data_IF_823793775431
#
_entry.id   IF_823793775431
#
_cell.length_a   1.000
_cell.length_b   1.000
_cell.length_c   1.000
_cell.angle_alpha   90.00
_cell.angle_beta   90.00
_cell.angle_gamma   90.00
#
_symmetry.space_group_name_H-M   'P 1'
#
loop_
_entity.id
_entity.type
_entity.pdbx_description
1 polymer ?
#
# COMPACT_ATOMS: atom_id res chain seq x y z
N UNK A 1 -18.70 3.23 -2.92
CA UNK A 1 -17.40 2.27 -2.81
C UNK A 1 -16.50 3.34 -1.96
N UNK A 2 -16.75 4.42 -1.38
CA UNK A 2 -15.79 5.36 -0.55
C UNK A 2 -14.17 5.36 -1.32
N UNK A 3 -14.53 5.57 -3.17
CA UNK A 3 -13.54 5.20 -3.87
C UNK A 3 -13.41 6.37 -5.11
N UNK A 4 -14.59 6.87 -5.14
CA UNK A 4 -15.07 8.07 -6.48
C UNK A 4 -14.10 9.02 -6.44
N UNK A 5 -13.27 9.41 -5.33
CA UNK A 5 -12.45 10.33 -5.74
C UNK A 5 -10.81 10.16 -5.95
N UNK A 6 -11.09 9.04 -6.26
CA UNK A 6 -9.60 8.25 -6.53
C UNK A 6 -9.55 7.36 -7.44
N UNK A 7 -8.29 7.87 -8.08
CA UNK A 7 -8.02 6.64 -9.64
C UNK A 7 -7.36 5.57 -9.32
N UNK A 8 -7.73 4.35 -10.09
CA UNK A 8 -7.09 3.18 -9.83
C UNK A 8 -6.11 3.06 -10.49
N UNK A 9 -4.79 2.94 -10.07
CA UNK A 9 -3.51 2.86 -10.74
C UNK A 9 -3.12 1.45 -10.74
N UNK A 10 -3.05 0.92 -10.27
CA UNK A 10 -2.73 -0.62 -10.02
C UNK A 10 -4.17 -1.67 -9.30
N UNK A 11 -4.31 -2.94 -10.18
CA UNK A 11 -5.38 -3.50 -9.13
C UNK A 11 -4.75 -5.15 -9.73
N UNK A 12 -4.20 -5.90 -8.60
CA UNK A 12 -4.08 -7.17 -8.89
C UNK A 12 -4.69 -8.55 -7.82
N UNK A 13 -5.04 -9.53 -8.41
CA UNK A 13 -5.71 -10.62 -7.58
C UNK A 13 -4.45 -11.22 -6.87
N UNK A 14 -4.58 -11.33 -5.37
CA UNK A 14 -3.91 -12.01 -4.45
C UNK A 14 -4.57 -12.40 -3.31
N UNK A 15 -3.51 -12.89 -2.10
CA UNK A 15 -4.11 -13.62 -1.01
C UNK A 15 -3.44 -12.75 -0.09
N UNK A 16 -4.14 -12.12 0.82
CA UNK A 16 -3.48 -10.90 2.19
C UNK A 16 -3.21 -11.73 3.31
N UNK A 17 -2.05 -11.67 4.55
CA UNK A 17 -2.04 -12.40 5.78
C UNK A 17 -1.80 -11.01 6.62
N UNK A 18 -2.32 -11.37 7.94
CA UNK A 18 -1.81 -10.96 8.94
C UNK A 18 -0.92 -10.96 9.54
N UNK A 19 0.03 -10.70 10.22
CA UNK A 19 0.82 -11.30 11.64
C UNK A 19 0.27 -11.08 12.78
N UNK A 20 -0.41 -12.30 13.52
CA UNK A 20 -0.71 -12.22 14.67
C UNK A 20 -0.70 -13.72 15.52
N UNK A 21 -0.37 -13.23 16.66
CA UNK A 21 -0.38 -14.25 17.66
C UNK A 21 0.91 -15.34 16.97
N UNK A 22 2.07 -14.53 16.71
CA UNK A 22 3.90 -15.05 16.00
C UNK A 22 3.16 -16.03 14.80
N UNK A 23 2.29 -15.66 14.39
CA UNK A 23 1.90 -16.22 13.34
C UNK A 23 1.39 -15.44 12.07
N UNK A 24 1.20 -16.09 10.28
CA UNK A 24 0.38 -15.64 9.48
C UNK A 24 -0.71 -16.28 9.45
N UNK A 25 -1.51 -15.39 9.80
CA UNK A 25 -3.38 -15.52 9.31
C UNK A 25 -3.22 -15.15 7.99
N UNK A 26 -4.29 -15.72 7.10
CA UNK A 26 -5.22 -15.76 6.25
C UNK A 26 -6.15 -14.15 6.32
N UNK A 27 -5.83 -13.29 6.19
CA UNK A 27 -6.85 -11.99 5.98
C UNK A 27 -7.81 -11.81 4.95
N UNK A 28 -7.66 -12.32 3.30
CA UNK A 28 -8.14 -12.37 2.64
C UNK A 28 -7.83 -12.91 1.35
N UNK A 29 -9.05 -13.02 0.53
CA UNK A 29 -8.88 -13.69 -0.90
C UNK A 29 -9.19 -12.05 -2.03
N UNK A 30 -8.80 -11.56 -2.69
CA UNK A 30 -9.47 -10.60 -3.24
C UNK A 30 -8.32 -9.91 -4.16
N UNK A 31 -8.79 -8.37 -4.54
CA UNK A 31 -7.69 -7.54 -4.92
C UNK A 31 -7.54 -6.65 -4.66
N UNK A 32 -6.47 -6.44 -4.39
CA UNK A 32 -5.00 -5.57 -3.87
C UNK A 32 -5.05 -4.21 -4.77
N UNK A 33 -5.94 -3.40 -4.64
CA UNK A 33 -6.06 -1.83 -5.57
C UNK A 33 -4.50 -1.10 -4.94
N UNK A 34 -3.95 0.01 -5.49
CA UNK A 34 -2.95 0.89 -5.13
C UNK A 34 -4.21 2.43 -5.89
N UNK A 35 -4.59 3.18 -4.89
CA UNK A 35 -5.73 4.20 -5.48
C UNK A 35 -4.59 5.15 -5.49
N UNK A 36 -5.39 6.47 -6.23
CA UNK A 36 -5.04 7.79 -6.06
C UNK A 36 -5.92 8.74 -5.82
N UNK A 37 -5.49 9.67 -4.82
CA UNK A 37 -6.31 10.61 -5.49
C UNK A 37 -6.74 11.24 -6.23
N UNK A 38 -7.36 12.03 -6.87
CA UNK A 38 -7.71 12.91 -8.26
C UNK A 38 -7.62 14.30 -7.89
N UNK A 39 -7.86 15.01 -6.58
CA UNK A 39 -7.64 16.40 -6.49
C UNK A 39 -6.33 16.32 -5.81
N UNK A 40 -6.07 15.80 -5.17
CA UNK A 40 -4.47 15.68 -4.96
C UNK A 40 -3.45 14.33 -4.97
N UNK A 41 -3.18 14.85 -6.46
CA UNK A 41 -2.55 14.02 -7.08
C UNK A 41 -1.72 12.76 -6.47
N UNK A 42 -0.70 13.20 -4.91
CA UNK A 42 -0.10 13.15 -4.32
C UNK A 42 -0.25 12.59 -3.51
N UNK A 43 -1.40 12.01 -3.43
CA UNK A 43 -1.87 11.03 -2.11
C UNK A 43 -2.18 9.51 -2.60
N UNK A 44 -1.51 8.57 -2.06
CA UNK A 44 -1.98 6.87 -2.76
C UNK A 44 -2.41 5.98 -1.34
N UNK A 45 -2.91 5.41 -1.79
CA UNK A 45 -3.37 4.28 -0.74
C UNK A 45 -3.26 2.78 -1.07
N UNK A 46 -2.98 1.98 -0.27
CA UNK A 46 -3.46 0.38 -0.89
C UNK A 46 -5.15 0.21 -0.08
N UNK A 47 -5.55 -0.88 -0.92
CA UNK A 47 -6.86 -0.55 -0.55
C UNK A 47 -7.29 -2.41 -1.06
N UNK A 48 -7.60 -3.28 -0.03
CA UNK A 48 -8.07 -4.62 -0.26
C UNK A 48 -9.39 -4.90 0.31
N UNK A 49 -10.42 -5.66 -0.49
CA UNK A 49 -11.70 -6.16 0.03
C UNK A 49 -11.40 -8.03 -0.51
N UNK A 50 -12.47 -8.15 0.56
CA UNK A 50 -12.35 -9.42 0.31
C UNK A 50 -13.41 -9.79 -0.75
N UNK A 51 -13.35 -11.07 -1.64
CA UNK A 51 -14.23 -11.48 -2.36
C UNK A 51 -15.58 -12.39 -1.62
N UNK A 52 -17.25 -11.55 -2.39
CA UNK A 52 -18.48 -11.85 -1.76
C UNK A 52 -18.48 -10.86 -1.22
N UNK A 53 -17.99 -10.96 0.17
CA UNK A 53 -18.17 -10.48 1.19
C UNK A 53 -18.12 -8.34 1.22
N UNK A 54 -17.59 -8.48 -0.13
CA UNK A 54 -16.74 -6.60 -0.24
C UNK A 54 -15.84 -6.12 1.19
N UNK A 55 -15.80 -6.89 2.22
CA UNK A 55 -15.44 -6.11 3.56
C UNK A 55 -13.61 -6.13 2.94
N UNK A 56 -14.25 -4.42 3.69
CA UNK A 56 -12.37 -4.17 3.46
C UNK A 56 -11.49 -4.41 4.61
N UNK A 57 -10.36 -5.01 4.11
CA UNK A 57 -9.67 -5.96 5.21
C UNK A 57 -7.94 -5.12 5.09
N UNK A 58 -7.62 -4.11 3.93
CA UNK A 58 -6.40 -3.44 3.78
C UNK A 58 -6.94 -2.25 3.75
N UNK A 59 -7.09 -1.07 4.30
CA UNK A 59 -6.82 0.15 4.08
C UNK A 59 -5.90 1.39 4.31
N UNK A 60 -4.75 1.77 4.21
CA UNK A 60 -3.73 2.99 4.72
C UNK A 60 -3.09 3.48 3.50
N UNK A 61 -2.69 4.64 3.62
CA UNK A 61 -1.43 5.74 2.80
C UNK A 61 -0.67 4.86 2.45
N UNK A 62 -0.10 4.98 1.29
CA UNK A 62 0.87 4.57 0.88
C UNK A 62 2.10 5.86 1.04
N UNK A 63 2.99 5.42 2.08
CA UNK A 63 4.22 6.54 2.48
C UNK A 63 5.40 6.18 2.02
N UNK A 64 6.27 6.90 1.88
CA UNK A 64 7.75 6.81 1.76
C UNK A 64 8.63 5.62 2.78
N UNK A 65 7.86 5.39 4.16
CA UNK A 65 8.50 4.74 4.93
C UNK A 65 8.30 3.24 4.95
N UNK A 66 6.96 3.14 4.31
CA UNK A 66 6.86 1.45 3.14
C UNK A 66 7.55 0.86 2.74
N UNK A 67 8.08 -0.32 3.63
CA UNK A 67 8.91 -1.03 2.75
C UNK A 67 8.49 -2.58 2.50
N UNK A 68 8.23 -2.87 1.49
CA UNK A 68 7.95 -4.24 0.76
C UNK A 68 9.15 -5.05 0.83
N UNK A 69 9.10 -6.16 2.15
CA UNK A 69 10.55 -6.97 1.93
C UNK A 69 10.13 -8.06 1.71
N UNK A 70 11.20 -9.20 1.00
CA UNK A 70 10.95 -10.41 0.65
C UNK A 70 10.08 -11.38 1.59
N UNK A 71 9.26 -12.31 1.41
CA UNK A 71 8.70 -12.88 2.58
C UNK A 71 10.01 -14.45 2.61
N UNK A 72 11.02 -14.94 3.42
CA UNK A 72 11.71 -16.03 3.91
C UNK A 72 11.61 -17.12 2.97
N UNK A 73 10.08 -17.14 3.11
CA UNK A 73 9.35 -19.09 2.83
C UNK A 73 8.54 -18.48 1.32
N UNK A 74 8.92 -17.00 0.58
CA UNK A 74 8.75 -17.44 -0.34
C UNK A 74 8.74 -15.88 -2.06
N UNK A 75 9.35 -16.68 -2.65
CA UNK A 75 9.50 -15.11 -3.99
C UNK A 75 8.37 -14.83 -4.64
N UNK A 76 7.15 -15.16 -3.97
CA UNK A 76 5.75 -14.51 -4.53
C UNK A 76 5.19 -13.67 -3.73
N UNK A 77 5.86 -13.23 -2.57
CA UNK A 77 4.93 -12.30 -1.20
C UNK A 77 6.22 -11.58 -0.52
N UNK A 78 5.44 -10.77 -0.65
CA UNK A 78 5.95 -9.14 0.08
C UNK A 78 5.35 -9.15 2.03
N UNK A 79 6.46 -8.78 2.26
CA UNK A 79 5.89 -8.21 3.84
C UNK A 79 5.70 -6.91 4.33
N UNK A 80 5.45 -5.81 5.19
CA UNK A 80 5.48 -5.07 4.96
C UNK A 80 4.60 -4.36 6.85
N UNK A 81 4.91 -3.08 7.44
CA UNK A 81 4.29 -2.40 8.00
C UNK A 81 3.71 -1.40 7.88
N UNK A 82 2.00 -1.17 8.21
CA UNK A 82 1.34 -0.03 7.94
C UNK A 82 0.68 0.40 9.38
N UNK A 83 0.09 1.45 9.13
CA UNK A 83 -1.09 2.47 10.11
C UNK A 83 -2.47 1.69 9.42
N UNK A 84 -2.65 1.12 9.96
CA UNK A 84 -4.07 0.14 9.07
C UNK A 84 -5.26 0.94 9.25
N UNK A 85 -6.40 1.45 8.55
CA UNK A 85 -8.17 1.44 9.02
C UNK A 85 -8.61 0.49 8.63
N UNK A 86 -8.67 -0.22 7.84
CA UNK A 86 -9.31 -1.69 7.82
C UNK A 86 -10.32 -2.02 8.78
N UNK A 87 -10.97 -2.31 10.30
CA UNK A 87 -10.70 -1.98 11.56
C UNK A 87 -12.04 -1.43 11.43
N UNK A 88 -11.88 0.36 11.07
CA UNK A 88 -12.90 1.36 11.82
C UNK A 88 -12.16 2.08 12.45
N UNK A 89 -10.45 1.59 13.44
CA UNK A 89 -9.65 2.72 13.78
C UNK A 89 -7.87 2.05 13.17
N UNK A 90 -6.87 3.25 14.01
CA UNK A 90 -5.92 3.30 13.25
C UNK A 90 -5.19 1.63 13.53
N UNK A 91 -4.55 0.86 13.39
CA UNK A 91 -3.37 0.24 14.05
C UNK A 91 -2.40 -0.08 13.45
N UNK A 92 -1.32 -0.23 13.72
CA UNK A 92 -0.14 -0.95 13.00
C UNK A 92 -0.21 -2.56 13.01
N UNK A 93 -0.27 -2.76 11.98
CA UNK A 93 -0.29 -3.42 11.70
C UNK A 93 0.77 -4.90 10.55
N UNK A 94 1.17 -5.92 10.57
CA UNK A 94 1.74 -6.32 9.94
C UNK A 94 1.25 -7.19 8.74
N UNK A 95 1.60 -6.91 7.36
CA UNK A 95 0.83 -7.20 6.02
C UNK A 95 1.89 -8.43 5.35
N UNK A 96 1.50 -9.43 4.88
CA UNK A 96 2.07 -10.09 4.27
C UNK A 96 1.21 -10.38 2.88
N UNK A 97 1.52 -10.02 1.60
CA UNK A 97 0.77 -10.19 0.59
C UNK A 97 1.10 -11.05 -0.74
N UNK A 98 0.72 -12.44 -1.20
CA UNK A 98 1.13 -13.59 -2.39
C UNK A 98 0.48 -13.08 -3.08
N UNK A 99 1.09 -13.38 -4.08
CA UNK A 99 0.48 -13.40 -5.60
C UNK A 99 0.83 -15.28 -6.27
N UNK A 100 0.01 -14.87 -7.60
CA UNK A 100 0.09 -15.82 -8.19
C UNK A 100 1.39 -16.78 -8.82
N UNK A 101 2.32 -15.56 -9.01
CA UNK A 101 3.21 -15.68 -9.60
C UNK A 101 4.67 -14.65 -9.16
N UNK A 102 5.74 -15.48 -9.44
CA UNK A 102 7.33 -14.70 -8.81
C UNK A 102 6.76 -12.83 -9.74
N UNK A 103 6.82 -13.06 -10.70
CA UNK A 103 6.64 -11.36 -12.29
C UNK A 103 5.70 -11.00 -11.30
N UNK A 104 4.17 -10.76 -11.16
CA UNK A 104 3.05 -10.19 -10.58
C UNK A 104 3.38 -9.75 -9.27
N UNK A 105 4.47 -10.33 -8.70
CA UNK A 105 4.71 -9.73 -7.22
C UNK A 105 5.62 -8.94 -7.52
N UNK A 106 6.98 -9.52 -8.24
CA UNK A 106 7.68 -8.07 -8.52
C UNK A 106 7.35 -6.85 -9.20
N UNK A 107 6.48 -6.95 -10.68
CA UNK A 107 5.62 -5.71 -10.80
C UNK A 107 4.83 -4.92 -9.92
N UNK A 108 4.07 -5.81 -9.06
CA UNK A 108 3.18 -5.10 -7.95
C UNK A 108 4.47 -4.19 -6.84
N UNK A 109 5.37 -5.17 -6.53
CA UNK A 109 6.33 -4.14 -5.92
C UNK A 109 7.11 -2.90 -6.38
N UNK A 110 7.53 -3.10 -7.98
CA UNK A 110 8.11 -1.59 -8.71
C UNK A 110 6.99 -0.83 -8.60
N UNK A 111 5.13 -1.13 -9.14
CA UNK A 111 4.15 -0.02 -9.11
C UNK A 111 4.53 0.89 -7.59
N UNK A 112 4.45 -0.13 -6.22
CA UNK A 112 4.40 1.12 -5.41
C UNK A 112 5.78 1.70 -5.22
N UNK A 113 6.90 1.02 -5.52
CA UNK A 113 7.88 1.61 -5.51
C UNK A 113 8.37 3.39 -6.00
N UNK A 114 7.53 3.07 -7.48
CA UNK A 114 7.35 4.30 -8.46
C UNK A 114 5.86 5.02 -7.58
N UNK A 115 5.09 4.44 -6.99
CA UNK A 115 3.96 5.42 -6.64
C UNK A 115 4.70 6.25 -5.10
N UNK A 116 5.81 5.79 -4.56
CA UNK A 116 6.47 6.54 -3.59
C UNK A 116 7.83 7.11 -4.02
N UNK A 117 8.51 6.97 -4.98
CA UNK A 117 9.44 8.14 -5.78
C UNK A 117 8.50 9.29 -6.05
N UNK A 118 7.59 9.32 -6.53
CA UNK A 118 6.41 10.60 -6.40
C UNK A 118 6.21 11.26 -5.54
N UNK A 119 6.35 10.59 -4.12
CA UNK A 119 6.06 11.15 -3.08
C UNK A 119 6.94 12.19 -2.79
N UNK A 120 8.55 11.46 -3.04
CA UNK A 120 10.00 11.94 -2.07
C UNK A 120 10.41 12.83 -2.93
N UNK A 121 10.60 12.72 -4.59
CA UNK A 121 11.09 14.34 -5.33
C UNK A 121 9.90 15.01 -4.63
N UNK A 122 8.82 14.99 -4.74
CA UNK A 122 8.02 16.47 -4.47
C UNK A 122 7.95 17.05 -2.78
N UNK A 123 8.01 16.09 -1.88
CA UNK A 123 9.28 16.40 -0.26
C UNK A 123 10.13 17.28 -0.44
N UNK A 124 11.26 16.75 -1.19
CA UNK A 124 12.63 17.44 -1.50
C UNK A 124 12.42 18.78 -2.27
N UNK A 125 11.21 18.97 -3.01
CA UNK A 125 11.44 20.50 -4.25
C UNK A 125 10.83 21.49 -2.36
N UNK A 126 9.45 20.44 -2.28
CA UNK A 126 8.82 21.46 -1.05
C UNK A 126 9.73 22.20 0.21
N UNK A 127 10.83 21.54 0.43
CA UNK A 127 12.04 21.43 1.82
C UNK A 127 12.71 22.62 0.81
N UNK A 128 13.23 22.14 0.01
CA UNK A 128 14.25 23.24 -1.15
C UNK A 128 13.32 24.70 -1.33
N UNK A 129 12.44 24.67 -1.82
CA UNK A 129 11.24 25.69 -2.02
C UNK A 129 10.84 26.65 -0.73
N UNK A 130 11.13 25.98 0.54
CA UNK A 130 10.54 26.53 2.02
C UNK A 130 11.69 27.54 2.58
N UNK A 131 13.24 26.04 2.27
CA UNK A 131 14.66 26.73 2.74
C UNK A 131 14.72 28.17 2.08
N UNK A 132 14.26 28.48 0.59
CA UNK A 132 14.75 29.47 -0.16
C UNK A 132 13.80 30.78 0.26
N UNK A 133 12.65 30.27 0.87
CA UNK A 133 12.10 31.30 1.39
C UNK A 133 12.26 32.02 2.69
N UNK A 134 13.47 31.49 3.34
CA UNK A 134 13.68 31.75 4.34
C UNK A 134 15.40 32.38 4.47
N UNK A 135 15.77 33.05 3.26
CA UNK A 135 16.68 34.00 3.27
C UNK A 135 16.07 35.49 2.97
N UNK A 136 14.91 35.84 2.90
CA UNK A 136 14.13 37.11 2.39
C UNK A 136 13.44 37.43 3.35
#
# INVERSE_FOLDING_TARGET
>A
TGEEDETEVHKQRSVLYRFDDNQWKERGVGDMKILKNKTNGRVYRLLFRRDQIHKVVCNHLLTPDIKLKPMQTSEKAWCWFANDFSDGEVKMEHFAIRFKTADVAREFKEVVENCQKGLFYFIICLIEQLNSKTWL
#
